data_IF_183470213266
#
_entry.id   IF_183470213266
#
_cell.length_a   1.000
_cell.length_b   1.000
_cell.length_c   1.000
_cell.angle_alpha   90.00
_cell.angle_beta   90.00
_cell.angle_gamma   90.00
#
_symmetry.space_group_name_H-M   'P 1'
#
loop_
_entity.id
_entity.type
_entity.pdbx_description
1 polymer ?
#
# COMPACT_ATOMS: atom_id res chain seq x y z
N UNK A 1 -25.95 2.37 9.77
CA UNK A 1 -25.24 3.97 9.02
C UNK A 1 -24.01 3.52 8.49
N UNK A 2 -23.09 3.98 7.54
CA UNK A 2 -21.72 4.08 7.68
C UNK A 2 -21.06 4.61 8.39
N UNK A 3 -20.08 4.46 8.86
CA UNK A 3 -18.98 5.96 9.85
C UNK A 3 -17.75 6.19 9.24
N UNK A 4 -16.89 5.23 8.78
CA UNK A 4 -15.81 5.64 8.31
C UNK A 4 -15.28 4.62 7.78
N UNK A 5 -14.25 5.19 6.15
CA UNK A 5 -13.33 3.85 6.09
C UNK A 5 -12.50 3.22 6.80
N UNK A 6 -12.71 1.96 7.56
CA UNK A 6 -12.04 1.30 8.62
C UNK A 6 -10.65 0.90 7.93
N UNK A 7 -10.59 0.24 6.77
CA UNK A 7 -9.31 -0.07 5.86
C UNK A 7 -9.42 -0.30 4.90
N UNK A 8 -8.71 -0.05 3.95
CA UNK A 8 -8.43 -0.21 2.78
C UNK A 8 -7.70 -1.49 2.38
N UNK A 9 -8.24 -2.99 1.40
CA UNK A 9 -7.47 -3.71 0.82
C UNK A 9 -6.70 -3.37 -0.63
N UNK A 10 -6.07 -4.20 -0.47
CA UNK A 10 -5.28 -4.38 -1.97
C UNK A 10 -4.88 -5.45 -2.20
N UNK A 11 -4.88 -6.28 -3.46
CA UNK A 11 -4.19 -7.44 -3.87
C UNK A 11 -3.29 -7.58 -3.92
N UNK A 12 -2.55 -8.91 -3.64
CA UNK A 12 -1.31 -9.34 -3.91
C UNK A 12 -1.41 -10.47 -4.59
N UNK A 13 -0.11 -11.34 -5.07
CA UNK A 13 0.02 -12.69 -5.69
C UNK A 13 0.30 -13.23 -4.51
N UNK A 14 0.69 -14.59 -4.51
CA UNK A 14 1.16 -15.78 -3.25
C UNK A 14 2.20 -15.55 -3.65
N UNK A 15 3.32 -15.44 -2.10
CA UNK A 15 4.36 -15.55 -2.08
C UNK A 15 5.45 -13.81 -2.08
N UNK A 16 4.52 -12.74 -2.26
CA UNK A 16 4.84 -11.75 -2.27
C UNK A 16 5.27 -10.73 -1.15
N UNK A 17 4.39 -11.88 0.31
CA UNK A 17 4.88 -11.36 2.05
C UNK A 17 5.87 -10.77 1.97
N UNK A 18 6.62 -11.18 1.99
CA UNK A 18 8.48 -11.12 2.17
C UNK A 18 8.84 -9.67 1.22
N UNK A 19 8.63 -9.47 0.19
CA UNK A 19 8.98 -8.04 -0.11
C UNK A 19 7.72 -6.94 0.01
N UNK A 20 6.27 -7.37 0.30
CA UNK A 20 5.20 -6.05 1.03
C UNK A 20 5.87 -5.81 1.87
N UNK A 21 6.37 -6.60 2.89
CA UNK A 21 6.53 -6.59 4.40
C UNK A 21 8.10 -5.29 3.88
N UNK A 22 9.14 -5.34 3.40
CA UNK A 22 10.27 -4.59 3.21
C UNK A 22 9.27 -3.48 2.68
N UNK A 23 8.80 -3.18 2.14
CA UNK A 23 8.41 -2.65 1.26
C UNK A 23 7.23 -1.40 2.57
N UNK A 24 6.34 -2.00 2.93
CA UNK A 24 5.50 -1.16 3.82
C UNK A 24 6.14 -1.14 5.05
N UNK A 25 6.68 -2.01 5.71
CA UNK A 25 7.40 -1.52 6.85
C UNK A 25 8.90 -0.71 6.50
N UNK A 26 10.03 -1.25 5.94
CA UNK A 26 11.30 -0.42 5.93
C UNK A 26 10.62 0.44 4.87
N UNK A 27 10.66 0.67 3.76
CA UNK A 27 9.97 1.74 2.88
C UNK A 27 9.14 2.66 3.32
N UNK A 28 7.88 2.17 3.82
CA UNK A 28 6.71 3.59 4.37
C UNK A 28 6.97 3.82 5.70
N UNK A 29 8.03 2.79 6.48
CA UNK A 29 7.98 2.75 8.11
C UNK A 29 6.52 2.56 8.92
N UNK A 30 5.63 1.61 7.85
CA UNK A 30 4.64 1.46 8.35
C UNK A 30 4.88 -0.19 9.40
N UNK A 31 3.79 -0.19 10.81
CA UNK A 31 3.98 -1.74 11.82
C UNK A 31 2.98 -2.80 10.93
N UNK A 32 3.75 -3.80 10.35
CA UNK A 32 3.18 -5.09 10.78
C UNK A 32 2.08 -5.32 11.66
N UNK A 33 0.82 -5.69 11.71
CA UNK A 33 -0.17 -6.18 12.64
C UNK A 33 -0.30 -7.88 12.71
N UNK A 34 -0.54 -7.96 13.40
CA UNK A 34 -0.48 -9.60 13.34
C UNK A 34 -2.08 -10.40 12.95
N UNK A 35 -2.12 -10.76 12.21
CA UNK A 35 -3.62 -11.48 11.21
C UNK A 35 -4.35 -12.23 12.50
N UNK A 36 -5.46 -12.00 13.14
CA UNK A 36 -6.36 -13.09 13.34
C UNK A 36 -6.19 -14.60 13.09
N UNK A 37 -5.65 -15.99 13.72
CA UNK A 37 -5.87 -17.09 13.02
C UNK A 37 -6.20 -17.24 12.12
N UNK A 38 -7.53 -17.65 12.32
CA UNK A 38 -8.44 -17.77 11.14
C UNK A 38 -8.41 -16.75 9.39
N UNK A 39 -7.81 -15.77 9.73
CA UNK A 39 -7.13 -15.40 8.52
C UNK A 39 -6.11 -15.35 7.87
N UNK A 40 -4.82 -15.77 8.86
CA UNK A 40 -3.16 -15.75 8.66
C UNK A 40 -3.40 -17.23 7.80
N UNK A 41 -4.20 -18.35 8.01
CA UNK A 41 -4.10 -19.10 6.71
C UNK A 41 -4.09 -19.15 5.46
N UNK A 42 -4.74 -17.60 5.21
CA UNK A 42 -5.22 -17.47 3.76
C UNK A 42 -4.13 -16.59 3.16
N UNK A 43 -2.53 -16.33 4.07
CA UNK A 43 -1.45 -15.49 3.62
C UNK A 43 -1.92 -13.69 3.58
N UNK A 44 -0.58 -13.43 3.19
CA UNK A 44 -0.66 -12.01 3.14
C UNK A 44 -0.32 -11.33 4.42
N UNK A 45 -0.42 -9.81 4.67
CA UNK A 45 0.19 -9.02 5.45
C UNK A 45 -0.98 -7.63 5.70
N UNK A 46 -0.93 -7.29 7.02
CA UNK A 46 -1.68 -6.04 7.52
C UNK A 46 -0.78 -5.11 8.02
N UNK A 47 -0.94 -3.85 7.75
CA UNK A 47 -0.13 -2.73 8.08
C UNK A 47 -0.87 -1.43 8.71
N UNK A 48 -0.12 -0.69 9.60
CA UNK A 48 -0.84 0.09 10.41
C UNK A 48 0.17 1.81 10.38
N UNK A 49 -0.14 2.72 10.48
CA UNK A 49 0.14 4.30 10.99
C UNK A 49 -0.50 5.33 11.09
N UNK A 50 -0.87 5.33 12.81
CA UNK A 50 -1.63 6.07 13.10
C UNK A 50 -3.33 5.76 12.92
N UNK A 51 -4.04 6.41 11.97
CA UNK A 51 -5.25 6.26 11.33
C UNK A 51 -4.84 4.92 10.67
N UNK A 52 -4.60 4.87 9.39
CA UNK A 52 -4.14 4.83 8.46
C UNK A 52 -4.04 3.00 8.80
N UNK A 53 -4.97 2.36 7.69
CA UNK A 53 -4.81 0.58 8.29
C UNK A 53 -4.53 0.06 6.70
N UNK A 54 -4.02 -0.47 6.26
CA UNK A 54 -4.03 -1.27 4.85
C UNK A 54 -3.67 -2.74 4.94
N UNK A 55 -4.74 -3.23 4.41
CA UNK A 55 -4.65 -5.00 4.41
C UNK A 55 -3.98 -5.22 2.88
N UNK A 56 -2.88 -6.51 3.10
CA UNK A 56 -2.20 -7.05 1.72
C UNK A 56 -3.06 -8.50 1.35
N UNK A 57 -3.93 -8.57 0.68
CA UNK A 57 -4.90 -9.95 0.55
C UNK A 57 -4.10 -10.56 -0.40
N UNK A 58 -3.80 -12.04 -0.49
CA UNK A 58 -3.32 -12.74 -1.24
C UNK A 58 -4.89 -12.90 -2.07
N UNK A 59 -4.20 -13.01 -3.17
CA UNK A 59 -5.50 -13.44 -4.57
C UNK A 59 -4.50 -14.56 -4.86
N UNK A 60 -5.49 -15.72 -4.43
CA UNK A 60 -5.23 -17.35 -4.67
C UNK A 60 -5.32 -17.78 -6.02
N UNK A 61 -4.87 -18.71 -7.18
CA UNK A 61 -5.14 -19.09 -7.95
C UNK A 61 -6.68 -20.09 -7.51
N UNK A 62 -7.54 -20.10 -8.79
CA UNK A 62 -8.83 -20.94 -8.57
C UNK A 62 -8.61 -21.97 -8.09
N UNK A 63 -9.45 -22.72 -7.04
CA UNK A 63 -9.46 -23.61 -6.67
C UNK A 63 -9.51 -25.39 -7.39
N UNK A 64 -9.64 -24.82 -8.54
CA UNK A 64 -9.41 -26.32 -9.64
C UNK A 64 -8.43 -26.34 -10.70
N UNK A 65 -7.52 -25.67 -9.88
CA UNK A 65 -5.59 -25.75 -10.32
C UNK A 65 -5.12 -24.71 -11.21
N UNK A 66 -6.03 -23.44 -11.44
CA UNK A 66 -5.19 -22.14 -12.36
C UNK A 66 -4.01 -21.73 -12.24
N UNK A 67 -4.02 -20.55 -13.28
CA UNK A 67 -3.13 -19.42 -12.86
C UNK A 67 -4.00 -18.50 -11.73
N UNK A 68 -2.90 -17.91 -10.87
CA UNK A 68 -3.35 -17.10 -10.14
C UNK A 68 -2.94 -15.80 -11.30
N UNK A 69 -4.28 -15.20 -11.60
CA UNK A 69 -4.38 -13.88 -12.38
C UNK A 69 -4.56 -12.59 -11.95
N UNK A 70 -3.44 -12.55 -10.47
CA UNK A 70 -3.68 -11.09 -10.11
C UNK A 70 -2.76 -9.97 -11.07
N UNK A 71 -3.85 -8.84 -10.95
CA UNK A 71 -3.37 -7.54 -11.64
C UNK A 71 -3.33 -6.61 -10.84
N UNK A 72 -1.80 -5.65 -11.29
CA UNK A 72 -2.01 -4.82 -10.04
C UNK A 72 -3.23 -3.87 -10.56
N UNK A 73 -3.47 -3.29 -8.92
CA UNK A 73 -4.09 -1.35 -9.58
C UNK A 73 -3.11 -0.44 -9.54
N UNK A 74 -3.58 -0.29 -10.79
CA UNK A 74 -2.14 0.81 -11.32
C UNK A 74 -3.48 2.28 -11.21
N UNK A 75 -4.25 2.08 -10.82
CA UNK A 75 -5.27 3.38 -11.50
C UNK A 75 -6.11 3.45 -9.96
N UNK A 76 -6.96 2.72 -9.13
CA UNK A 76 -7.23 2.84 -7.72
C UNK A 76 -6.38 2.69 -7.27
N UNK A 77 -6.36 3.39 -5.71
CA UNK A 77 -5.23 3.68 -5.19
C UNK A 77 -5.91 4.36 -3.64
N UNK A 78 -5.08 3.68 -2.44
CA UNK A 78 -5.32 4.64 -1.10
C UNK A 78 -4.36 5.69 -1.82
N UNK A 79 -5.13 7.36 -1.27
CA UNK A 79 -4.78 8.57 -0.92
C UNK A 79 -4.20 9.24 0.49
N UNK A 80 -2.60 8.41 0.32
CA UNK A 80 -2.37 8.89 1.98
C UNK A 80 -2.05 10.41 2.33
N UNK A 81 -2.36 10.77 3.42
CA UNK A 81 -1.87 12.07 3.47
C UNK A 81 -0.77 11.80 4.50
N UNK A 82 0.58 12.34 4.58
CA UNK A 82 1.73 12.69 4.42
C UNK A 82 1.84 14.15 5.61
N UNK A 83 2.87 13.78 6.40
CA UNK A 83 3.75 15.31 6.76
C UNK A 83 5.16 15.28 6.40
N UNK A 84 5.33 16.33 5.87
CA UNK A 84 6.77 16.61 5.34
C UNK A 84 7.24 16.26 4.29
N UNK A 85 6.25 16.07 2.97
CA UNK A 85 6.23 14.95 1.89
C UNK A 85 7.51 14.95 0.87
N UNK A 86 8.32 15.72 1.10
CA UNK A 86 9.86 16.43 0.82
C UNK A 86 10.63 15.50 1.28
N UNK A 87 10.44 15.94 2.69
CA UNK A 87 11.61 14.45 3.18
C UNK A 87 10.83 12.61 2.72
N UNK A 88 9.73 12.80 3.21
CA UNK A 88 9.09 11.68 2.66
C UNK A 88 9.62 10.83 1.54
N UNK A 89 9.39 11.66 0.43
CA UNK A 89 9.55 11.51 -1.05
C UNK A 89 11.00 11.15 -0.92
N UNK A 90 11.92 11.47 -0.49
CA UNK A 90 13.85 11.50 -0.24
C UNK A 90 13.60 10.56 0.13
N UNK A 91 13.13 10.07 1.32
CA UNK A 91 13.04 8.95 2.09
C UNK A 91 12.92 7.59 1.34
N UNK A 92 11.38 7.64 0.64
CA UNK A 92 11.36 6.73 -0.37
C UNK A 92 12.26 6.71 -1.36
N UNK A 93 12.75 7.26 -2.31
CA UNK A 93 14.07 6.86 -3.33
C UNK A 93 15.22 6.86 -2.43
N UNK A 94 15.72 6.82 -1.66
CA UNK A 94 16.58 6.27 -1.10
C UNK A 94 16.82 4.66 -0.76
N UNK A 95 15.64 4.53 -0.37
CA UNK A 95 15.43 2.78 -0.22
C UNK A 95 15.13 2.52 -1.04
N UNK A 96 15.16 2.85 -2.02
CA UNK A 96 14.94 2.38 -3.66
C UNK A 96 13.41 2.15 -4.14
N UNK A 97 12.31 2.89 -3.39
CA UNK A 97 10.75 3.02 -4.35
C UNK A 97 10.83 4.03 -5.36
N UNK A 98 9.87 3.89 -6.11
CA UNK A 98 9.69 4.81 -7.12
C UNK A 98 8.67 6.11 -6.56
N UNK A 99 9.20 7.33 -7.04
CA UNK A 99 8.83 8.68 -6.67
C UNK A 99 8.25 9.10 -8.15
N UNK A 100 6.81 9.34 -8.33
CA UNK A 100 6.64 10.67 -9.65
C UNK A 100 5.65 11.54 -8.99
N UNK A 101 5.93 12.66 -9.02
CA UNK A 101 5.53 14.03 -8.39
C UNK A 101 4.53 14.19 -9.53
N UNK A 102 3.11 14.73 -9.14
CA UNK A 102 2.36 15.49 -9.40
C UNK A 102 1.52 16.61 -9.53
N UNK A 103 1.67 17.22 -10.03
CA UNK A 103 1.21 18.86 -9.96
C UNK A 103 0.38 19.35 -10.47
N UNK A 104 -0.76 18.68 -11.01
CA UNK A 104 -2.20 18.76 -11.63
C UNK A 104 -3.30 18.70 -10.33
N UNK A 105 -2.86 18.78 -9.15
CA UNK A 105 -3.78 18.74 -7.89
C UNK A 105 -3.77 20.29 -7.16
N UNK A 106 -4.72 21.27 -7.29
CA UNK A 106 -4.70 22.27 -6.72
C UNK A 106 -4.73 22.23 -5.63
N UNK A 107 -3.99 22.79 -4.39
CA UNK A 107 -3.73 23.29 -2.72
C UNK A 107 -3.19 22.40 -2.03
N UNK A 108 -2.41 21.28 -3.30
CA UNK A 108 -2.18 19.93 -2.29
C UNK A 108 -0.31 19.90 -3.47
N UNK A 109 0.49 19.17 -2.66
CA UNK A 109 1.59 18.56 -3.29
C UNK A 109 1.29 17.15 -3.06
N UNK A 110 1.49 16.64 -4.20
CA UNK A 110 1.16 14.72 -4.17
C UNK A 110 2.70 14.08 -4.88
N UNK A 111 3.04 12.75 -4.64
CA UNK A 111 3.51 11.88 -5.55
C UNK A 111 3.04 10.75 -5.69
N UNK A 112 3.13 9.85 -6.53
CA UNK A 112 2.75 8.60 -6.50
C UNK A 112 3.96 7.60 -6.08
N UNK A 113 3.88 6.35 -5.86
CA UNK A 113 4.95 5.29 -5.68
C UNK A 113 4.16 3.83 -6.30
N UNK A 114 4.63 2.87 -6.48
CA UNK A 114 4.22 1.59 -6.78
C UNK A 114 5.00 0.93 -5.12
N UNK A 115 4.09 -0.38 -5.08
CA UNK A 115 4.50 -1.34 -4.15
C UNK A 115 5.35 -1.98 -5.00
N UNK A 116 5.56 -3.70 -4.53
CA UNK A 116 6.65 -4.29 -4.66
C UNK A 116 5.69 -5.34 -6.15
N UNK A 117 4.66 -5.15 -6.09
CA UNK A 117 3.66 -5.92 -6.87
C UNK A 117 3.23 -4.75 -7.57
N UNK A 118 3.05 -3.87 -8.06
CA UNK A 118 2.85 -2.77 -8.46
C UNK A 118 1.67 -2.24 -8.76
N UNK A 119 1.14 -2.23 -7.31
CA UNK A 119 -0.25 -1.63 -6.33
C UNK A 119 0.27 0.00 -6.91
N UNK A 120 -0.40 1.11 -7.15
CA UNK A 120 -0.18 2.42 -6.80
C UNK A 120 -0.83 2.85 -5.87
N UNK A 121 0.04 3.66 -4.76
CA UNK A 121 0.48 4.14 -3.70
C UNK A 121 0.16 5.56 -4.45
N UNK A 122 -0.77 7.45 -3.97
CA UNK A 122 -0.96 8.38 -3.56
C UNK A 122 -0.21 8.76 -2.11
N UNK A 123 0.31 9.66 -2.23
CA UNK A 123 0.97 10.61 -0.62
C UNK A 123 0.66 12.36 -0.94
N UNK A 124 0.28 12.74 -0.30
CA UNK A 124 -0.32 13.86 -0.19
C UNK A 124 0.01 14.49 0.78
N UNK A 125 0.33 15.95 0.86
CA UNK A 125 0.57 17.32 1.65
C UNK A 125 -0.42 18.00 1.10
N UNK A 126 -1.46 19.24 1.83
CA UNK A 126 -1.82 20.85 1.91
C UNK A 126 -0.77 21.65 1.46
N UNK A 127 -1.06 21.91 0.34
CA UNK A 127 -0.28 23.28 0.24
C UNK A 127 -0.73 24.47 1.14
N UNK A 128 -0.49 24.86 2.25
CA UNK A 128 -0.87 25.99 3.05
C UNK A 128 -1.15 27.42 2.29
#
# INVERSE_FOLDING_TARGET
MLEAVDHVQLAAPPGSEDALRRYYVDVLGMTELPKPPVLAARGGCWFAAGTVRLHLGIEDAPAEGGKCHFRPARKAHPGLRVTGIEAYAARLKSLGASVTWDHDLPGHRRFYSEDPVGNRLEFLEPTG
#
